data_IF_462506274801
#
_entry.id   IF_462506274801
#
_cell.length_a   1.000
_cell.length_b   1.000
_cell.length_c   1.000
_cell.angle_alpha   90.00
_cell.angle_beta   90.00
_cell.angle_gamma   90.00
#
_symmetry.space_group_name_H-M   'P 1'
#
loop_
_entity.id
_entity.type
_entity.pdbx_description
1 polymer ?
#
# COMPACT_ATOMS: atom_id res chain seq x y z
N UNK A 1 8.42 1.10 -14.42
CA UNK A 1 8.79 2.21 -15.39
C UNK A 1 9.14 1.41 -16.92
N UNK A 2 9.76 0.26 -17.41
CA UNK A 2 9.58 -0.21 -18.39
C UNK A 2 8.51 -0.12 -19.51
N UNK A 3 7.29 -0.08 -19.08
CA UNK A 3 5.58 -0.30 -19.60
C UNK A 3 5.41 0.81 -19.64
N UNK A 4 5.61 1.94 -18.78
CA UNK A 4 5.35 3.91 -18.96
C UNK A 4 5.99 4.55 -19.52
N UNK A 5 7.30 4.16 -19.24
CA UNK A 5 8.54 5.42 -19.75
C UNK A 5 9.71 4.27 -20.05
N UNK A 6 9.49 3.39 -21.01
CA UNK A 6 10.70 2.92 -21.58
C UNK A 6 11.92 3.59 -21.99
N UNK A 7 11.78 4.52 -22.46
CA UNK A 7 12.56 5.37 -23.17
C UNK A 7 13.42 5.96 -21.98
N UNK A 8 13.28 5.81 -20.62
CA UNK A 8 13.95 6.19 -19.13
C UNK A 8 14.82 5.15 -18.26
N UNK A 9 14.64 3.44 -18.93
CA UNK A 9 14.88 2.75 -18.86
C UNK A 9 16.35 1.59 -19.51
N UNK A 10 17.54 1.84 -18.85
CA UNK A 10 18.42 1.51 -19.94
C UNK A 10 19.17 -0.07 -19.47
N UNK A 11 18.20 -0.78 -19.67
CA UNK A 11 17.91 -2.30 -19.44
C UNK A 11 19.70 -2.95 -20.04
N UNK A 12 20.36 -2.58 -20.73
CA UNK A 12 21.31 -3.29 -20.83
C UNK A 12 22.55 -2.51 -19.71
N UNK A 13 22.05 -2.14 -18.65
CA UNK A 13 23.02 -1.22 -17.46
C UNK A 13 22.67 -2.43 -16.00
N UNK A 14 21.65 -2.85 -16.39
CA UNK A 14 21.02 -4.05 -15.46
C UNK A 14 22.55 -5.14 -14.78
N UNK A 15 22.14 -4.27 -13.50
CA UNK A 15 23.13 -5.19 -12.37
C UNK A 15 21.90 -5.96 -11.37
N UNK A 16 21.95 -7.36 -11.31
CA UNK A 16 21.07 -8.33 -10.49
C UNK A 16 22.40 -8.02 -8.97
N UNK A 17 21.82 -7.45 -8.33
CA UNK A 17 22.18 -7.80 -6.79
C UNK A 17 21.24 -8.45 -5.85
N UNK A 18 21.71 -9.55 -5.40
CA UNK A 18 20.47 -10.78 -4.69
C UNK A 18 20.99 -11.22 -3.43
N UNK A 19 22.51 -11.53 -3.27
CA UNK A 19 23.54 -12.13 -2.30
C UNK A 19 23.45 -11.36 -1.29
N UNK A 20 22.25 -11.00 -0.11
CA UNK A 20 22.16 -10.00 0.88
C UNK A 20 22.97 -10.58 1.94
N UNK A 21 23.49 -9.96 2.96
CA UNK A 21 23.46 -10.50 4.20
C UNK A 21 22.51 -10.95 5.28
N UNK A 22 22.51 -12.40 5.32
CA UNK A 22 21.30 -12.46 6.28
C UNK A 22 22.15 -13.57 7.22
N UNK A 23 21.73 -13.63 8.35
CA UNK A 23 21.73 -14.39 9.39
C UNK A 23 19.90 -14.77 9.72
N UNK A 24 19.64 -16.41 10.47
CA UNK A 24 18.32 -16.68 10.80
C UNK A 24 17.57 -15.58 11.60
N UNK A 25 18.52 -15.00 12.09
CA UNK A 25 17.56 -13.84 13.06
C UNK A 25 18.02 -12.29 12.42
N UNK A 26 18.72 -12.08 12.02
CA UNK A 26 19.07 -10.69 11.26
C UNK A 26 19.39 -10.87 9.99
N UNK A 27 18.20 -9.99 9.28
CA UNK A 27 18.57 -9.60 7.59
C UNK A 27 17.70 -8.03 7.06
N UNK A 28 17.49 -7.99 6.60
CA UNK A 28 16.62 -6.71 5.71
C UNK A 28 15.69 -7.30 5.76
N UNK A 29 14.54 -6.50 6.38
CA UNK A 29 13.44 -6.75 6.35
C UNK A 29 12.79 -5.13 6.34
N UNK A 30 11.78 -5.49 4.79
CA UNK A 30 11.65 -4.63 4.44
C UNK A 30 9.74 -4.44 4.96
N UNK A 31 9.17 -5.58 5.56
CA UNK A 31 8.58 -5.29 6.58
C UNK A 31 8.43 -5.23 8.05
N UNK A 32 9.84 -5.14 7.84
CA UNK A 32 10.35 -5.24 9.54
C UNK A 32 9.63 -6.44 10.38
N UNK A 33 9.22 -7.28 9.82
CA UNK A 33 8.96 -8.57 10.80
C UNK A 33 9.61 -9.25 11.53
N UNK A 34 10.92 -9.31 11.59
CA UNK A 34 11.77 -9.60 11.81
C UNK A 34 11.86 -8.98 13.81
N UNK A 35 12.16 -9.93 14.33
CA UNK A 35 13.13 -10.45 16.02
C UNK A 35 13.91 -8.85 16.34
N UNK A 36 14.67 -8.79 15.02
CA UNK A 36 15.59 -7.56 15.36
C UNK A 36 15.50 -6.83 14.53
N UNK A 37 15.26 -5.49 14.63
CA UNK A 37 15.17 -4.30 13.03
C UNK A 37 16.22 -3.59 12.98
N UNK A 38 17.37 -4.00 12.12
CA UNK A 38 18.26 -2.80 11.70
C UNK A 38 18.82 -2.81 10.73
N UNK A 39 18.83 -1.36 10.57
CA UNK A 39 19.19 -0.74 9.10
C UNK A 39 20.32 -0.94 8.84
N UNK A 40 21.22 -2.13 8.06
CA UNK A 40 22.01 -2.35 7.77
C UNK A 40 22.67 -1.06 6.71
N UNK A 41 24.11 -0.46 6.53
CA UNK A 41 24.62 0.39 5.30
C UNK A 41 24.22 -0.15 4.42
N UNK A 42 23.73 0.14 2.90
CA UNK A 42 23.38 0.01 1.80
C UNK A 42 24.45 -0.93 1.10
N UNK A 43 26.15 0.42 1.27
CA UNK A 43 27.20 -0.22 0.69
C UNK A 43 27.40 -1.80 1.01
N UNK A 44 27.39 -2.37 2.46
CA UNK A 44 27.37 -3.65 2.59
C UNK A 44 26.50 -4.75 1.80
N UNK A 45 25.38 -4.85 1.29
CA UNK A 45 24.42 -5.35 0.77
C UNK A 45 24.51 -4.77 -1.28
N UNK A 46 24.56 -3.64 -1.64
CA UNK A 46 24.71 -3.26 -3.06
C UNK A 46 25.81 -2.41 -2.97
N UNK A 47 26.25 -2.54 -4.56
CA UNK A 47 27.54 -1.41 -5.25
C UNK A 47 26.82 -0.85 -5.99
N UNK A 48 25.67 -1.38 -6.52
CA UNK A 48 24.81 -0.23 -7.28
C UNK A 48 23.65 0.38 -6.74
N UNK A 49 23.33 0.28 -5.57
CA UNK A 49 21.88 0.42 -4.85
C UNK A 49 21.13 -0.23 -5.63
N UNK A 50 21.09 -1.41 -6.25
CA UNK A 50 20.02 -1.96 -6.82
C UNK A 50 19.50 -3.30 -5.35
N UNK A 51 18.54 -4.22 -5.41
CA UNK A 51 18.15 -4.99 -4.29
C UNK A 51 17.46 -5.66 -5.11
N UNK A 52 17.66 -6.77 -6.19
CA UNK A 52 16.99 -7.87 -6.21
C UNK A 52 17.44 -8.02 -7.51
N UNK A 53 16.54 -8.86 -8.61
CA UNK A 53 16.82 -9.30 -10.08
C UNK A 53 16.18 -8.17 -10.88
N UNK A 54 16.54 -6.95 -11.43
CA UNK A 54 16.34 -6.49 -11.92
C UNK A 54 16.07 -6.75 -13.65
N UNK A 55 17.26 -7.82 -13.76
CA UNK A 55 17.10 -8.41 -15.41
C UNK A 55 16.12 -9.06 -15.70
N UNK A 56 14.90 -9.79 -14.74
CA UNK A 56 13.77 -10.50 -14.77
C UNK A 56 12.54 -9.62 -15.15
N UNK A 57 12.85 -8.26 -15.20
CA UNK A 57 11.84 -7.09 -15.39
C UNK A 57 11.16 -7.16 -17.23
N UNK A 58 9.97 -7.19 -17.48
CA UNK A 58 9.85 -6.80 -18.61
C UNK A 58 8.55 -5.80 -18.67
N UNK A 59 8.63 -5.36 -19.87
CA UNK A 59 7.49 -4.55 -20.05
C UNK A 59 5.42 -5.13 -20.04
N UNK A 60 5.81 -6.30 -19.88
CA UNK A 60 4.50 -6.82 -20.17
C UNK A 60 4.17 -7.23 -18.74
N UNK A 61 4.88 -7.65 -17.60
CA UNK A 61 4.78 -7.56 -16.19
C UNK A 61 4.50 -6.62 -15.49
N UNK A 62 4.78 -5.12 -16.07
CA UNK A 62 4.70 -4.27 -15.30
C UNK A 62 3.29 -3.72 -16.09
N UNK A 63 2.69 -3.94 -16.77
CA UNK A 63 1.31 -3.68 -17.45
C UNK A 63 0.68 -4.48 -16.51
N UNK A 64 0.32 -5.91 -16.08
CA UNK A 64 -0.35 -6.67 -15.77
C UNK A 64 -0.28 -6.38 -14.21
N UNK A 65 0.91 -5.70 -13.40
CA UNK A 65 1.05 -5.21 -12.38
C UNK A 65 -0.02 -3.95 -12.12
N UNK A 66 0.39 -3.21 -12.65
CA UNK A 66 -0.44 -1.77 -13.14
C UNK A 66 -2.01 -2.04 -13.32
N UNK A 67 -2.03 -2.82 -13.81
CA UNK A 67 -3.60 -3.25 -13.69
C UNK A 67 -4.31 -3.62 -12.48
N UNK A 68 -3.74 -4.45 -12.17
CA UNK A 68 -4.23 -4.70 -10.94
C UNK A 68 -3.86 -3.67 -10.02
N UNK A 69 -3.17 -3.16 -9.60
CA UNK A 69 -3.09 -2.13 -8.65
C UNK A 69 -4.28 -1.09 -8.87
N UNK A 70 -4.46 -0.73 -10.19
CA UNK A 70 -4.95 0.32 -10.84
C UNK A 70 -6.75 -0.26 -10.25
N UNK A 71 -7.29 -1.60 -10.40
CA UNK A 71 -8.38 -2.35 -9.81
C UNK A 71 -8.35 -2.08 -8.46
N UNK A 72 -7.62 -2.13 -7.91
CA UNK A 72 -7.71 -2.56 -6.73
C UNK A 72 -7.75 -1.25 -5.63
N UNK A 73 -6.92 -0.12 -5.94
CA UNK A 73 -7.27 1.45 -5.69
C UNK A 73 -8.88 1.74 -6.32
N UNK A 74 -9.11 1.71 -7.45
CA UNK A 74 -10.21 2.07 -7.56
C UNK A 74 -11.44 1.20 -6.31
N UNK A 75 -11.42 -0.05 -6.02
CA UNK A 75 -12.22 -0.65 -5.50
C UNK A 75 -11.77 0.05 -3.88
N UNK A 76 -10.83 0.14 -3.24
CA UNK A 76 -10.53 0.86 -2.07
C UNK A 76 -11.46 2.42 -2.03
N UNK A 77 -11.02 3.25 -3.01
CA UNK A 77 -11.85 4.71 -3.28
C UNK A 77 -13.16 4.67 -3.06
N UNK A 78 -14.07 3.51 -3.65
CA UNK A 78 -15.28 2.89 -3.44
C UNK A 78 -15.76 2.83 -2.73
N UNK A 79 -14.78 1.26 -1.63
CA UNK A 79 -15.58 1.11 -0.05
C UNK A 79 -15.14 2.56 0.55
N UNK A 80 -14.37 3.63 0.68
CA UNK A 80 -14.30 4.68 1.45
C UNK A 80 -15.54 5.62 0.81
N UNK A 81 -15.68 6.07 -0.06
CA UNK A 81 -16.96 6.42 0.08
C UNK A 81 -18.63 6.05 0.60
N UNK A 82 -18.43 4.63 0.16
CA UNK A 82 -19.57 3.71 0.67
C UNK A 82 -19.53 4.02 2.50
N UNK A 83 -18.85 3.75 2.77
CA UNK A 83 -18.41 3.85 4.52
C UNK A 83 -18.86 5.19 4.95
N UNK A 84 -18.55 6.43 4.25
CA UNK A 84 -18.41 7.78 4.49
C UNK A 84 -20.17 7.66 4.04
N UNK A 85 -20.65 7.08 3.15
CA UNK A 85 -22.18 7.59 2.73
C UNK A 85 -23.45 6.90 4.43
N UNK A 86 -22.69 5.08 4.81
CA UNK A 86 -23.31 4.38 6.01
C UNK A 86 -23.15 5.38 6.76
N UNK A 87 -22.16 6.01 6.81
CA UNK A 87 -21.84 6.69 8.43
C UNK A 87 -22.17 8.22 8.46
N UNK A 88 -22.41 9.05 7.91
CA UNK A 88 -23.62 10.28 7.12
C UNK A 88 -24.92 9.82 7.69
N UNK A 89 -25.93 8.85 7.04
CA UNK A 89 -26.92 8.15 7.28
C UNK A 89 -27.06 8.16 8.62
N UNK A 90 -26.06 7.37 9.62
CA UNK A 90 -26.58 6.78 10.73
C UNK A 90 -26.29 7.62 11.67
N UNK A 91 -25.23 8.75 11.30
CA UNK A 91 -26.03 9.94 12.39
C UNK A 91 -26.92 10.63 12.58
N UNK A 92 -27.38 11.34 10.71
CA UNK A 92 -28.39 11.51 10.98
C UNK A 92 -30.13 10.84 11.52
N UNK A 93 -30.04 9.92 11.32
CA UNK A 93 -30.84 8.93 12.40
C UNK A 93 -30.74 8.83 13.45
N UNK A 94 -29.28 9.02 14.21
CA UNK A 94 -29.37 9.31 16.03
C UNK A 94 -29.66 10.13 16.16
N UNK A 95 -29.78 11.42 15.15
CA UNK A 95 -29.78 13.29 15.61
C UNK A 95 -31.67 12.86 15.15
N UNK A 96 -31.92 12.48 14.47
CA UNK A 96 -33.43 12.60 14.35
C UNK A 96 -34.56 11.37 15.46
N UNK A 97 -33.41 10.26 16.44
CA UNK A 97 -34.13 9.79 16.98
C UNK A 97 -33.90 10.27 18.54
N UNK A 98 -32.91 11.03 18.84
CA UNK A 98 -32.50 11.98 20.06
C UNK A 98 -33.34 12.97 19.98
N UNK A 99 -34.06 13.83 19.01
CA UNK A 99 -34.55 14.98 18.77
C UNK A 99 -36.27 14.57 19.35
N UNK A 100 -36.54 13.29 18.67
CA UNK A 100 -37.74 12.72 18.76
C UNK A 100 -37.83 12.08 20.39
N UNK A 101 -37.11 11.77 20.90
CA UNK A 101 -37.00 11.67 22.55
C UNK A 101 -37.63 12.59 23.21
N UNK A 102 -36.67 13.81 23.27
CA UNK A 102 -36.34 14.96 23.48
C UNK A 102 -38.21 15.32 23.57
N UNK A 103 -38.93 15.72 21.89
CA UNK A 103 -39.86 16.01 22.22
C UNK A 103 -41.16 15.18 23.28
N UNK A 104 -41.49 14.13 22.83
CA UNK A 104 -42.03 13.00 23.39
C UNK A 104 -41.80 13.06 25.60
N UNK A 105 -40.68 13.72 25.92
CA UNK A 105 -40.59 13.83 27.24
C UNK A 105 -40.80 15.63 27.65
N UNK A 106 -41.11 16.35 26.37
CA UNK A 106 -41.78 17.64 26.71
C UNK A 106 -43.34 17.92 26.37
N UNK A 107 -44.27 16.85 25.82
CA UNK A 107 -45.47 17.03 25.74
C UNK A 107 -46.15 15.96 26.45
N UNK A 108 -45.54 15.54 27.34
CA UNK A 108 -45.93 14.64 28.32
C UNK A 108 -46.06 15.04 30.16
N UNK A 109 -46.18 15.83 30.58
CA UNK A 109 -46.22 16.60 31.45
C UNK A 109 -47.85 17.80 31.34
#
# INVERSE_FOLDING_TARGET
MLYLRPDLCRMERVVDETDFISTPNFYMDWIEGGALVLSCPWEDDTLTGSYGAGSLATAENGARWLEVAVQEKIEHVREIHEQARRRLARRAERNQTAHNMEQRYTHGN
#
